data_IF_509657275902
#
_entry.id   IF_509657275902
#
_cell.length_a   1.000
_cell.length_b   1.000
_cell.length_c   1.000
_cell.angle_alpha   90.00
_cell.angle_beta   90.00
_cell.angle_gamma   90.00
#
_symmetry.space_group_name_H-M   'P 1'
#
loop_
_entity.id
_entity.type
_entity.pdbx_description
1 polymer ?
#
# COMPACT_ATOMS: atom_id res chain seq x y z
N UNK A 1 46.09 28.92 -15.63
CA UNK A 1 47.01 28.55 -15.29
C UNK A 1 46.80 27.69 -14.18
N UNK A 2 47.11 26.86 -14.51
CA UNK A 2 46.88 25.65 -13.24
C UNK A 2 48.16 25.23 -11.98
N UNK A 3 47.64 25.06 -10.81
CA UNK A 3 48.52 24.92 -9.80
C UNK A 3 48.07 24.31 -8.96
N UNK A 4 48.61 22.68 -8.25
CA UNK A 4 47.75 21.47 -8.03
C UNK A 4 48.01 21.45 -6.41
N UNK A 5 47.40 20.52 -5.84
CA UNK A 5 47.67 19.14 -4.79
C UNK A 5 48.17 19.80 -3.51
N UNK A 6 47.50 19.29 -2.53
CA UNK A 6 48.27 18.42 -1.30
C UNK A 6 47.52 18.08 0.09
N UNK A 7 46.83 16.54 -0.14
CA UNK A 7 46.59 15.76 0.92
C UNK A 7 47.00 15.88 2.13
N UNK A 8 46.13 16.29 3.30
CA UNK A 8 47.19 15.39 4.52
C UNK A 8 45.46 14.87 5.39
N UNK A 9 45.40 13.51 5.49
CA UNK A 9 44.65 12.34 6.42
C UNK A 9 45.14 13.23 7.87
N UNK A 10 43.77 12.16 8.62
CA UNK A 10 43.97 11.73 9.91
C UNK A 10 43.13 12.93 10.91
N UNK A 11 42.39 12.42 12.32
CA UNK A 11 41.54 11.05 12.61
C UNK A 11 40.10 11.69 12.95
N UNK A 12 39.66 10.00 13.56
CA UNK A 12 38.07 10.33 14.18
C UNK A 12 38.04 10.58 15.34
N UNK A 13 37.26 11.05 15.92
CA UNK A 13 36.49 11.31 17.34
C UNK A 13 34.94 11.08 17.44
N UNK A 14 33.86 10.75 16.83
CA UNK A 14 33.52 9.51 18.07
C UNK A 14 32.44 10.08 18.83
N UNK A 15 31.04 9.47 19.15
CA UNK A 15 30.11 10.12 19.41
C UNK A 15 28.99 10.66 19.20
N UNK A 16 27.90 10.61 18.82
CA UNK A 16 26.98 9.42 19.36
C UNK A 16 25.50 10.32 19.65
N UNK A 17 24.58 10.24 19.61
CA UNK A 17 23.50 10.53 20.06
C UNK A 17 23.18 12.18 20.37
N UNK A 18 21.94 12.88 19.85
CA UNK A 18 20.42 11.92 20.50
C UNK A 18 19.51 13.02 19.67
N UNK A 19 18.08 12.67 19.02
CA UNK A 19 17.15 13.07 18.90
C UNK A 19 16.35 12.58 17.40
N UNK A 20 16.21 11.37 17.99
CA UNK A 20 15.24 10.62 16.87
C UNK A 20 14.33 9.83 18.51
N UNK A 21 13.62 10.04 19.24
CA UNK A 21 13.00 9.87 19.93
C UNK A 21 11.87 11.59 20.37
N UNK A 22 11.26 10.92 19.88
CA UNK A 22 9.80 10.53 20.01
C UNK A 22 8.50 10.95 18.86
N UNK A 23 8.12 9.49 18.03
CA UNK A 23 6.27 9.54 18.08
C UNK A 23 6.73 8.21 17.96
N UNK A 24 7.16 7.49 19.28
CA UNK A 24 6.35 6.46 19.40
C UNK A 24 5.07 6.19 19.77
N UNK A 25 4.13 5.41 19.31
CA UNK A 25 2.58 5.15 19.21
C UNK A 25 2.98 4.83 20.75
N UNK A 26 2.09 5.54 21.93
CA UNK A 26 2.30 5.28 23.72
C UNK A 26 2.30 3.28 23.64
N UNK A 27 2.60 2.57 24.36
CA UNK A 27 2.63 1.33 24.19
C UNK A 27 1.37 1.21 24.77
N UNK A 28 0.70 0.03 23.80
CA UNK A 28 -1.22 0.02 23.82
C UNK A 28 -1.62 -0.59 25.31
N UNK A 29 -1.64 0.21 26.07
CA UNK A 29 -1.84 -0.52 27.74
C UNK A 29 -3.48 -0.82 27.85
N UNK A 30 -4.20 -0.26 26.36
CA UNK A 30 -5.78 -0.96 26.94
C UNK A 30 -5.98 -2.07 25.59
N UNK A 31 -6.96 -3.05 26.30
CA UNK A 31 -7.65 -4.25 25.64
C UNK A 31 -8.41 -3.40 24.07
N UNK A 32 -8.94 -2.23 24.37
CA UNK A 32 -9.52 -1.41 23.60
C UNK A 32 -9.21 -1.34 22.09
N UNK A 33 -7.32 -0.28 22.58
CA UNK A 33 -6.46 -0.18 21.44
C UNK A 33 -6.02 -1.78 20.39
N UNK A 34 -6.24 -2.82 21.12
CA UNK A 34 -5.52 -3.74 20.48
C UNK A 34 -6.50 -4.53 19.55
N UNK A 35 -8.02 -4.30 20.10
CA UNK A 35 -9.55 -4.39 19.39
C UNK A 35 -9.24 -3.23 18.30
N UNK A 36 -9.12 -1.86 18.18
CA UNK A 36 -9.37 -0.89 17.25
C UNK A 36 -7.98 -1.53 16.00
N UNK A 37 -6.81 -1.81 17.12
CA UNK A 37 -5.82 -2.17 15.56
C UNK A 37 -5.89 -3.60 14.85
N UNK A 38 -6.53 -4.70 15.26
CA UNK A 38 -7.26 -5.90 14.84
C UNK A 38 -8.32 -5.20 14.18
N UNK A 39 -9.28 -4.26 14.57
CA UNK A 39 -10.16 -4.08 13.60
C UNK A 39 -9.90 -3.52 12.04
N UNK A 40 -9.00 -2.61 12.45
CA UNK A 40 -7.71 -1.76 11.51
C UNK A 40 -7.49 -2.45 10.75
N UNK A 41 -6.43 -3.53 10.74
CA UNK A 41 -5.55 -4.54 10.19
C UNK A 41 -7.21 -5.68 8.96
N UNK A 42 -7.83 -5.73 9.69
CA UNK A 42 -9.26 -6.68 9.39
C UNK A 42 -9.79 -5.96 8.30
N UNK A 43 -9.96 -4.40 8.59
CA UNK A 43 -10.34 -3.42 7.22
C UNK A 43 -10.29 -3.28 6.22
N UNK A 44 -8.45 -3.31 6.37
CA UNK A 44 -7.21 -2.97 5.43
C UNK A 44 -7.44 -4.59 4.80
N UNK A 45 -7.45 -5.28 4.95
CA UNK A 45 -7.35 -7.03 4.41
C UNK A 45 -8.51 -7.20 3.30
N UNK A 46 -10.17 -6.49 4.15
CA UNK A 46 -10.74 -6.98 3.49
C UNK A 46 -10.99 -5.93 2.03
N UNK A 47 -10.20 -4.81 2.27
CA UNK A 47 -10.62 -3.53 1.55
C UNK A 47 -9.70 -4.22 -0.08
N UNK A 48 -8.48 -4.56 0.61
CA UNK A 48 -7.57 -5.71 -0.57
C UNK A 48 -8.25 -6.76 -1.23
N UNK A 49 -9.06 -7.28 -0.66
CA UNK A 49 -9.78 -8.53 -1.18
C UNK A 49 -10.83 -8.06 -2.28
N UNK A 50 -11.56 -7.29 -1.81
CA UNK A 50 -12.65 -6.26 -3.09
C UNK A 50 -11.86 -5.81 -3.98
N UNK A 51 -10.64 -5.12 -3.82
CA UNK A 51 -9.94 -4.71 -4.67
C UNK A 51 -9.05 -5.21 -5.62
N UNK A 52 -8.70 -6.25 -4.86
CA UNK A 52 -8.35 -7.92 -6.14
C UNK A 52 -9.48 -8.28 -6.75
N UNK A 53 -10.83 -8.27 -6.26
CA UNK A 53 -11.72 -8.71 -7.43
C UNK A 53 -12.20 -7.65 -8.36
N UNK A 54 -12.17 -6.31 -8.05
CA UNK A 54 -12.64 -5.44 -9.00
C UNK A 54 -11.67 -5.14 -9.71
N UNK A 55 -10.34 -5.58 -9.82
CA UNK A 55 -9.10 -5.49 -10.81
C UNK A 55 -9.91 -6.85 -11.69
N UNK A 56 -10.12 -7.60 -11.17
CA UNK A 56 -10.11 -8.80 -12.12
C UNK A 56 -11.21 -8.85 -12.76
N UNK A 57 -12.41 -8.30 -12.32
CA UNK A 57 -13.25 -7.37 -13.27
C UNK A 57 -13.19 -7.33 -14.66
N UNK A 58 -12.58 -6.12 -14.25
CA UNK A 58 -12.03 -4.87 -14.95
C UNK A 58 -10.87 -6.00 -16.07
N UNK A 59 -9.91 -6.51 -15.26
CA UNK A 59 -9.06 -7.42 -16.29
C UNK A 59 -9.32 -8.17 -17.27
N UNK A 60 -10.09 -8.62 -17.16
CA UNK A 60 -11.54 -9.67 -17.90
C UNK A 60 -11.77 -8.95 -19.22
N UNK A 61 -12.57 -7.92 -19.11
CA UNK A 61 -12.73 -7.09 -20.45
C UNK A 61 -11.42 -6.68 -21.15
N UNK A 62 -10.51 -6.03 -20.55
CA UNK A 62 -9.33 -5.97 -21.30
C UNK A 62 -9.30 -6.13 -22.56
N UNK A 63 -9.29 -7.57 -22.77
CA UNK A 63 -9.52 -7.81 -24.30
C UNK A 63 -10.63 -7.76 -25.30
N UNK A 64 -11.80 -7.23 -25.14
CA UNK A 64 -12.92 -7.07 -25.60
C UNK A 64 -12.78 -5.62 -25.86
N UNK A 65 -12.34 -4.89 -24.87
CA UNK A 65 -12.19 -3.10 -25.30
C UNK A 65 -10.93 -3.29 -26.14
N UNK A 66 -9.82 -3.78 -26.29
CA UNK A 66 -8.83 -3.57 -27.20
C UNK A 66 -9.52 -4.30 -28.90
N UNK A 67 -10.31 -5.51 -28.56
CA UNK A 67 -11.17 -5.95 -29.87
C UNK A 67 -12.24 -5.01 -30.54
N UNK A 68 -12.71 -3.91 -29.75
CA UNK A 68 -13.62 -3.10 -30.43
C UNK A 68 -12.95 -2.05 -30.56
N UNK A 69 -11.85 -1.44 -29.84
CA UNK A 69 -10.18 -0.32 -30.12
C UNK A 69 -9.82 -0.36 -32.32
N UNK A 70 -9.62 -1.83 -32.27
CA UNK A 70 -9.23 -2.72 -33.61
C UNK A 70 -10.63 -2.74 -34.64
N UNK A 71 -11.36 -1.95 -33.98
CA UNK A 71 -12.78 -2.20 -35.13
C UNK A 71 -13.28 -3.22 -35.17
N UNK A 72 -12.72 -4.69 -34.37
CA UNK A 72 -13.53 -5.63 -34.73
C UNK A 72 -15.22 -5.79 -34.49
N UNK A 73 -16.07 -6.81 -34.96
CA UNK A 73 -17.60 -6.77 -34.31
C UNK A 73 -17.33 -7.60 -33.15
N UNK A 74 -18.06 -7.42 -32.08
CA UNK A 74 -18.39 -7.35 -31.12
C UNK A 74 -19.88 -8.42 -30.75
N UNK A 75 -20.05 -9.04 -30.41
CA UNK A 75 -21.05 -9.76 -30.44
C UNK A 75 -22.32 -9.23 -29.42
N UNK A 76 -23.40 -9.52 -29.23
CA UNK A 76 -24.44 -8.86 -28.35
C UNK A 76 -23.88 -9.39 -27.01
N UNK A 77 -23.88 -10.32 -26.65
CA UNK A 77 -23.08 -10.47 -25.24
C UNK A 77 -22.23 -10.09 -24.65
N UNK A 78 -20.65 -10.33 -25.40
CA UNK A 78 -19.82 -9.54 -25.09
C UNK A 78 -19.92 -7.77 -25.00
N UNK A 79 -21.01 -7.42 -25.42
CA UNK A 79 -21.19 -5.79 -25.77
C UNK A 79 -21.69 -5.99 -24.11
N UNK A 80 -22.74 -6.68 -23.85
CA UNK A 80 -23.15 -6.19 -22.37
C UNK A 80 -22.30 -7.03 -21.24
N UNK A 81 -21.56 -7.84 -21.61
CA UNK A 81 -19.93 -8.06 -20.87
C UNK A 81 -19.21 -6.54 -20.45
N UNK A 82 -18.62 -6.04 -22.05
CA UNK A 82 -18.09 -4.74 -21.89
C UNK A 82 -18.63 -3.71 -21.03
N UNK A 83 -19.98 -3.68 -21.09
CA UNK A 83 -20.85 -2.36 -20.36
C UNK A 83 -21.04 -2.83 -19.01
N UNK A 84 -20.89 -4.12 -18.66
CA UNK A 84 -20.69 -4.79 -17.13
C UNK A 84 -19.54 -4.01 -16.69
N UNK A 85 -18.18 -4.79 -17.07
CA UNK A 85 -17.11 -4.27 -16.61
C UNK A 85 -16.25 -2.92 -16.96
N UNK A 86 -17.08 -2.22 -17.52
CA UNK A 86 -17.21 -0.99 -18.01
C UNK A 86 -17.58 -0.10 -16.67
N UNK A 87 -18.94 -0.47 -16.08
CA UNK A 87 -19.26 -0.44 -14.44
C UNK A 87 -18.40 -1.20 -13.56
N UNK A 88 -17.36 -1.86 -13.96
CA UNK A 88 -16.22 -2.22 -12.99
C UNK A 88 -15.14 -1.08 -12.71
N UNK A 89 -15.11 -0.38 -14.06
CA UNK A 89 -13.80 0.49 -13.71
C UNK A 89 -14.37 1.88 -12.86
N UNK A 90 -15.81 1.85 -12.64
CA UNK A 90 -15.99 3.33 -11.74
C UNK A 90 -16.04 2.41 -10.23
N UNK A 91 -16.45 1.15 -10.45
CA UNK A 91 -16.12 0.22 -9.12
C UNK A 91 -14.79 0.24 -8.50
N UNK A 92 -13.69 0.47 -9.45
CA UNK A 92 -12.09 0.12 -9.21
C UNK A 92 -11.80 1.60 -8.82
N UNK A 93 -12.45 2.87 -9.21
CA UNK A 93 -12.03 3.73 -8.34
C UNK A 93 -11.69 4.02 -7.15
N UNK A 94 -13.20 3.80 -6.66
CA UNK A 94 -13.96 3.70 -5.01
C UNK A 94 -13.28 2.62 -4.25
N UNK A 95 -13.07 1.51 -4.89
CA UNK A 95 -12.22 0.26 -4.14
C UNK A 95 -11.03 0.53 -4.20
N UNK A 96 -10.03 1.66 -4.32
CA UNK A 96 -8.65 1.99 -5.10
C UNK A 96 -8.83 3.12 -4.01
N UNK A 97 -9.83 3.94 -3.71
CA UNK A 97 -10.03 5.07 -2.22
C UNK A 97 -10.32 4.63 -0.94
N UNK A 98 -11.00 3.49 -1.03
CA UNK A 98 -11.70 2.82 0.20
C UNK A 98 -10.20 1.80 0.57
N UNK A 99 -9.45 1.19 0.01
CA UNK A 99 -8.38 0.55 0.29
C UNK A 99 -7.25 1.67 0.86
N UNK A 100 -7.05 2.97 0.27
CA UNK A 100 -5.98 3.99 0.28
C UNK A 100 -6.36 4.71 2.12
N UNK A 101 -8.07 4.64 2.68
CA UNK A 101 -8.76 4.99 3.28
C UNK A 101 -8.12 4.15 4.57
N UNK A 102 -8.41 2.81 4.49
CA UNK A 102 -7.95 1.44 4.96
C UNK A 102 -6.38 1.57 5.72
N UNK A 103 -6.04 2.00 4.50
CA UNK A 103 -3.96 1.86 4.77
C UNK A 103 -3.96 2.66 5.36
N UNK A 104 -4.38 4.10 5.21
CA UNK A 104 -4.06 5.16 6.17
C UNK A 104 -4.54 4.69 7.53
N UNK A 105 -5.30 4.57 7.69
CA UNK A 105 -6.13 4.01 9.27
C UNK A 105 -5.20 2.62 9.89
N UNK A 106 -4.75 2.04 9.01
CA UNK A 106 -3.97 0.80 9.58
C UNK A 106 -2.19 0.82 9.95
N UNK A 107 -2.13 2.31 9.48
CA UNK A 107 -0.64 2.10 9.26
C UNK A 107 0.21 2.24 10.83
N UNK A 108 -0.37 2.79 11.96
CA UNK A 108 -0.14 2.71 13.21
C UNK A 108 0.08 1.16 13.37
N UNK A 109 -1.27 0.71 13.57
CA UNK A 109 -1.30 -1.03 13.42
C UNK A 109 0.11 -1.70 12.50
N UNK A 110 0.32 -1.50 11.43
CA UNK A 110 1.35 -2.02 10.84
C UNK A 110 2.81 -1.51 11.72
N UNK A 111 2.95 -0.51 12.08
CA UNK A 111 3.95 0.15 12.63
C UNK A 111 4.26 -1.06 13.94
N UNK A 112 3.28 -1.05 14.59
CA UNK A 112 3.30 -1.87 15.74
C UNK A 112 3.62 -3.28 15.28
N UNK A 113 2.94 -4.20 14.48
CA UNK A 113 3.43 -5.48 14.46
C UNK A 113 4.46 -5.56 13.74
N UNK A 114 5.24 -4.48 12.86
CA UNK A 114 6.67 -4.15 12.26
C UNK A 114 7.86 -4.27 13.34
N UNK A 115 7.39 -3.73 14.39
CA UNK A 115 8.33 -3.59 15.42
C UNK A 115 8.28 -5.21 16.45
N UNK A 116 7.08 -5.35 16.53
CA UNK A 116 7.22 -7.09 17.64
C UNK A 116 7.59 -7.81 16.36
N UNK A 117 7.55 -8.31 15.21
CA UNK A 117 8.78 -9.05 14.34
C UNK A 117 9.72 -8.98 14.17
N UNK A 118 10.48 -7.58 14.59
CA UNK A 118 11.65 -7.11 14.38
C UNK A 118 12.11 -7.96 15.99
N UNK A 119 12.15 -7.43 16.87
CA UNK A 119 12.27 -7.69 18.87
C UNK A 119 12.41 -9.37 18.12
N UNK A 120 11.48 -9.83 17.90
CA UNK A 120 11.63 -11.35 17.88
C UNK A 120 12.13 -12.02 17.06
N UNK A 121 13.00 -10.89 16.21
CA UNK A 121 14.03 -11.63 15.29
C UNK A 121 15.62 -11.50 16.20
N UNK A 122 15.49 -10.52 17.03
CA UNK A 122 16.71 -10.10 17.58
C UNK A 122 17.29 -10.80 18.73
N UNK A 123 15.93 -11.71 18.76
CA UNK A 123 16.35 -12.51 20.67
C UNK A 123 16.11 -13.90 20.19
#
# INVERSE_FOLDING_TARGET
MIKPNGVKSEAVEELTTVSEVENLPEAVDDPQDIDNILNSLKSLLSSVEKLQKVRQEVGDIKPLIGRMLDGELVSGEELEQLKTGVSGLARLVRAYSDHQAALTKAQPARQLLDQVLKERKAS
#
